data_IF_831722740386
#
_entry.id   IF_831722740386
#
_cell.length_a   1.000
_cell.length_b   1.000
_cell.length_c   1.000
_cell.angle_alpha   90.00
_cell.angle_beta   90.00
_cell.angle_gamma   90.00
#
_symmetry.space_group_name_H-M   'P 1'
#
loop_
_entity.id
_entity.type
_entity.pdbx_description
1 polymer ?
#
# COMPACT_ATOMS: atom_id res chain seq x y z
N UNK A 1 2.18 22.53 -4.82
CA UNK A 1 3.28 21.75 -5.32
C UNK A 1 2.47 21.41 -6.89
N UNK A 2 3.75 22.26 -8.24
CA UNK A 2 3.40 22.03 -9.45
C UNK A 2 2.32 20.73 -9.68
N UNK A 3 1.99 20.35 -10.32
CA UNK A 3 1.22 18.91 -11.14
C UNK A 3 2.23 18.64 -12.23
N UNK A 4 2.71 17.75 -11.78
CA UNK A 4 3.74 16.45 -12.75
C UNK A 4 3.03 15.91 -14.10
N UNK A 5 3.28 16.56 -14.65
CA UNK A 5 2.95 16.31 -16.40
C UNK A 5 3.25 14.74 -17.07
N UNK A 6 2.14 14.70 -17.83
CA UNK A 6 2.19 13.05 -18.03
C UNK A 6 3.34 12.55 -18.52
N UNK A 7 3.76 13.65 -19.32
CA UNK A 7 5.19 13.52 -20.44
C UNK A 7 6.62 12.91 -19.31
N UNK A 8 6.86 13.75 -17.88
CA UNK A 8 7.15 13.26 -16.86
C UNK A 8 7.26 12.04 -15.85
N UNK A 9 5.79 11.77 -15.74
CA UNK A 9 5.60 11.11 -15.22
C UNK A 9 5.79 9.47 -16.10
N UNK A 10 5.61 9.53 -17.37
CA UNK A 10 5.59 8.34 -18.47
C UNK A 10 7.32 8.26 -18.93
N UNK A 11 8.21 9.67 -18.44
CA UNK A 11 9.63 9.14 -18.54
C UNK A 11 10.34 8.79 -17.49
N UNK A 12 9.47 9.27 -16.16
CA UNK A 12 10.29 8.29 -14.89
C UNK A 12 9.78 7.05 -15.01
N UNK A 13 8.52 6.80 -15.59
CA UNK A 13 8.52 4.79 -15.38
C UNK A 13 9.08 3.90 -16.20
N UNK A 14 9.50 4.96 -17.40
CA UNK A 14 10.69 4.28 -18.52
C UNK A 14 11.61 4.23 -18.03
N UNK A 15 12.63 4.55 -17.23
CA UNK A 15 14.01 4.52 -16.88
C UNK A 15 14.22 3.42 -15.87
N UNK A 16 13.04 2.61 -15.30
CA UNK A 16 13.10 2.16 -14.16
C UNK A 16 11.61 0.86 -14.14
N UNK A 17 12.51 -0.07 -13.66
CA UNK A 17 11.44 -1.50 -13.55
C UNK A 17 10.44 -0.64 -12.26
N UNK A 18 9.75 0.07 -11.99
CA UNK A 18 8.82 1.23 -11.21
C UNK A 18 8.10 -0.45 -10.50
N UNK A 19 7.57 -1.47 -10.58
CA UNK A 19 7.22 -2.20 -9.80
C UNK A 19 7.91 -3.52 -9.60
N UNK A 20 9.22 -3.11 -9.10
CA UNK A 20 10.33 -3.79 -8.46
C UNK A 20 9.96 -5.49 -8.82
N UNK A 21 9.79 -5.76 -10.45
CA UNK A 21 9.52 -6.96 -10.95
C UNK A 21 8.36 -7.57 -11.30
N UNK A 22 7.57 -6.98 -9.99
CA UNK A 22 5.90 -7.83 -9.29
C UNK A 22 5.55 -7.38 -11.12
N UNK A 23 4.00 -8.52 -11.28
CA UNK A 23 3.16 -8.05 -12.40
C UNK A 23 2.54 -6.59 -12.50
N UNK A 24 2.00 -6.48 -11.17
CA UNK A 24 0.86 -5.37 -11.05
C UNK A 24 1.31 -4.46 -10.04
N UNK A 25 1.37 -3.21 -9.24
CA UNK A 25 1.73 -2.45 -8.60
C UNK A 25 0.53 -1.45 -8.37
N UNK A 26 -0.23 -1.95 -7.31
CA UNK A 26 -1.61 -1.18 -6.80
C UNK A 26 -1.42 0.02 -6.16
N UNK A 27 -1.39 1.13 -5.93
CA UNK A 27 -0.81 2.59 -5.32
C UNK A 27 -2.30 3.04 -4.42
N UNK A 28 -2.73 3.24 -3.47
CA UNK A 28 -3.57 4.11 -2.68
C UNK A 28 -3.33 5.21 -2.24
N UNK A 29 -3.20 6.41 -2.07
CA UNK A 29 -3.28 7.77 -1.71
C UNK A 29 -3.49 7.59 0.18
N UNK A 30 -2.47 8.36 0.93
CA UNK A 30 -2.97 8.22 2.25
C UNK A 30 -4.48 8.86 2.17
N UNK A 31 -4.27 10.51 1.38
CA UNK A 31 -5.66 10.45 2.31
C UNK A 31 -7.20 9.95 2.14
N UNK A 32 -7.24 9.48 1.17
CA UNK A 32 -8.59 8.53 0.56
C UNK A 32 -8.73 7.92 1.69
N UNK A 33 -7.54 6.66 2.36
CA UNK A 33 -7.52 5.65 3.08
C UNK A 33 -8.18 6.53 4.33
N UNK A 34 -7.42 7.76 4.88
CA UNK A 34 -7.95 8.36 6.01
C UNK A 34 -9.16 9.18 6.11
N UNK A 35 -9.86 9.13 4.61
CA UNK A 35 -10.52 9.76 4.45
C UNK A 35 -12.31 8.53 4.32
N UNK A 36 -11.94 7.64 4.15
CA UNK A 36 -12.53 5.98 4.44
C UNK A 36 -12.75 5.86 5.25
N UNK A 37 -11.74 5.64 6.37
CA UNK A 37 -11.21 5.36 8.02
C UNK A 37 -11.74 6.23 9.00
N UNK A 38 -12.24 7.91 8.84
CA UNK A 38 -12.82 8.61 9.30
C UNK A 38 -14.65 7.79 9.15
N UNK A 39 -14.94 7.85 7.77
CA UNK A 39 -16.39 7.33 7.49
C UNK A 39 -16.30 6.27 8.27
N UNK A 40 -15.87 5.00 8.42
CA UNK A 40 -15.88 3.90 8.88
C UNK A 40 -16.05 4.55 10.84
N UNK A 41 -15.03 5.39 10.90
CA UNK A 41 -15.35 5.36 12.62
C UNK A 41 -16.51 6.08 12.95
N UNK A 42 -16.93 7.01 12.00
CA UNK A 42 -18.65 7.35 11.96
C UNK A 42 -19.75 6.75 12.32
N UNK A 43 -19.65 5.72 11.81
CA UNK A 43 -20.59 4.27 11.45
C UNK A 43 -21.19 4.04 12.56
N UNK A 44 -22.55 4.31 12.35
CA UNK A 44 -23.90 3.80 13.42
C UNK A 44 -23.82 2.19 13.78
N UNK A 45 -23.51 1.67 14.80
CA UNK A 45 -23.78 0.09 15.39
C UNK A 45 -21.79 -0.06 15.74
N UNK A 46 -21.67 1.41 15.66
CA UNK A 46 -19.78 1.14 16.05
C UNK A 46 -18.56 0.44 15.07
N UNK A 47 -17.62 0.96 15.00
CA UNK A 47 -16.73 1.47 13.90
C UNK A 47 -15.29 0.19 14.17
N UNK A 48 -15.23 -0.56 15.07
CA UNK A 48 -14.97 -1.55 16.24
C UNK A 48 -13.18 -0.44 16.02
N UNK A 49 -13.30 0.40 15.71
CA UNK A 49 -12.54 1.58 16.18
C UNK A 49 -11.99 1.98 17.17
N UNK A 50 -10.80 2.00 18.31
CA UNK A 50 -10.77 2.71 19.69
C UNK A 50 -11.49 4.11 19.32
N UNK A 51 -12.07 4.16 19.98
CA UNK A 51 -12.62 5.79 20.06
C UNK A 51 -12.25 6.34 21.50
N UNK A 52 -11.83 5.68 22.81
CA UNK A 52 -11.98 5.73 23.30
C UNK A 52 -10.95 4.73 24.56
N UNK A 53 -9.99 6.00 25.57
CA UNK A 53 -8.81 5.57 26.46
C UNK A 53 -9.60 5.64 27.71
N UNK A 54 -9.76 4.20 28.57
CA UNK A 54 -9.36 4.75 29.99
C UNK A 54 -8.84 3.81 30.64
N UNK A 55 -7.55 4.39 31.71
CA UNK A 55 -6.60 4.10 31.91
C UNK A 55 -6.67 4.36 33.11
N UNK A 56 -6.09 3.40 34.38
CA UNK A 56 -6.09 3.62 35.76
C UNK A 56 -4.68 3.40 36.01
N UNK A 57 -3.91 4.06 36.12
CA UNK A 57 -2.32 3.96 36.54
C UNK A 57 -2.21 4.03 38.19
N UNK A 58 -1.20 3.46 38.57
CA UNK A 58 -0.55 3.27 40.11
C UNK A 58 0.55 4.29 39.97
N UNK A 59 0.23 5.02 40.82
CA UNK A 59 2.00 6.00 41.00
C UNK A 59 2.34 6.34 42.34
N UNK A 60 3.53 6.26 42.49
CA UNK A 60 4.16 6.74 44.37
C UNK A 60 5.28 8.20 43.63
N UNK A 61 4.32 8.69 44.88
CA UNK A 61 5.36 10.28 44.99
C UNK A 61 5.82 10.08 46.17
N UNK A 62 6.54 11.62 46.45
CA UNK A 62 6.40 12.09 47.99
C UNK A 62 5.67 12.02 49.08
N UNK A 63 4.33 11.80 48.32
CA UNK A 63 2.42 12.17 48.97
C UNK A 63 2.33 10.64 49.28
N UNK A 64 3.36 9.70 48.57
CA UNK A 64 2.28 8.61 48.93
C UNK A 64 1.75 8.06 47.59
N UNK A 65 1.52 6.68 47.58
CA UNK A 65 0.85 5.94 46.25
C UNK A 65 -1.03 6.39 45.92
N UNK A 66 -1.04 6.81 45.14
CA UNK A 66 -2.29 6.53 44.42
C UNK A 66 -2.51 6.37 43.22
N UNK A 67 -4.03 6.80 42.36
CA UNK A 67 -4.13 6.09 40.92
C UNK A 67 -4.06 8.09 40.52
N UNK A 68 -3.46 7.62 39.79
CA UNK A 68 -3.55 8.52 38.09
C UNK A 68 -4.74 8.13 37.11
N UNK A 69 -5.95 8.52 36.86
CA UNK A 69 -6.88 8.32 35.88
C UNK A 69 -6.86 8.97 34.77
N UNK A 70 -6.90 8.22 33.77
CA UNK A 70 -7.20 8.88 32.35
C UNK A 70 -8.32 8.76 31.82
N UNK A 71 -9.15 10.11 31.27
CA UNK A 71 -10.12 9.31 30.02
C UNK A 71 -10.34 9.94 29.36
N UNK A 72 -10.17 9.39 27.53
CA UNK A 72 -9.67 9.91 26.63
C UNK A 72 -10.75 9.93 25.87
N UNK A 73 -11.71 10.59 25.36
CA UNK A 73 -12.42 10.46 23.87
C UNK A 73 -11.53 10.54 22.91
N UNK A 74 -11.65 9.58 21.71
CA UNK A 74 -10.46 9.76 20.34
C UNK A 74 -11.28 10.45 19.41
N UNK A 75 -10.79 11.47 18.29
CA UNK A 75 -11.04 11.34 16.90
C UNK A 75 -11.37 10.14 15.88
N UNK A 76 -11.42 10.64 14.66
CA UNK A 76 -10.95 9.19 13.70
C UNK A 76 -9.51 9.54 13.47
N UNK A 77 -8.61 7.85 13.75
CA UNK A 77 -7.13 8.03 13.70
C UNK A 77 -7.25 8.50 12.28
N UNK A 78 -6.03 8.58 12.05
CA UNK A 78 -5.12 9.21 10.73
C UNK A 78 -4.16 8.46 10.88
N UNK A 79 -3.75 7.88 9.54
CA UNK A 79 -1.98 6.96 8.95
C UNK A 79 -1.79 8.08 8.46
N UNK A 80 -0.45 7.90 8.76
CA UNK A 80 0.89 8.31 7.68
C UNK A 80 1.93 7.22 7.79
N UNK A 81 1.80 7.09 6.32
CA UNK A 81 2.82 5.64 5.81
C UNK A 81 4.18 6.83 5.86
N UNK A 82 5.29 6.24 6.35
CA UNK A 82 6.74 6.29 6.44
C UNK A 82 7.75 5.81 5.53
N UNK A 83 8.18 6.72 4.90
CA UNK A 83 9.68 6.20 4.68
C UNK A 83 10.74 5.68 4.62
N UNK A 84 10.81 4.39 5.22
CA UNK A 84 11.71 3.11 6.51
C UNK A 84 11.79 2.75 4.76
N UNK A 85 13.22 2.22 4.80
CA UNK A 85 13.98 1.47 3.73
C UNK A 85 13.94 0.44 4.21
N UNK A 86 13.74 -0.24 5.16
CA UNK A 86 14.12 -1.91 5.71
C UNK A 86 12.90 -2.51 5.74
N UNK A 87 11.57 -1.76 5.94
CA UNK A 87 9.93 -2.19 6.50
C UNK A 87 8.84 -1.15 6.14
N UNK A 88 7.66 -1.92 5.09
CA UNK A 88 6.92 -0.74 5.35
C UNK A 88 6.41 -0.67 6.76
N UNK A 89 5.99 1.20 7.07
CA UNK A 89 5.94 1.11 8.50
C UNK A 89 4.45 2.39 8.43
N UNK A 90 3.89 2.40 9.43
CA UNK A 90 2.87 4.15 9.53
C UNK A 90 3.20 4.13 10.79
N UNK A 91 2.26 5.30 10.98
CA UNK A 91 2.50 6.12 12.15
C UNK A 91 0.52 6.62 12.25
N UNK A 92 -0.02 5.90 13.16
CA UNK A 92 -1.07 6.21 13.57
C UNK A 92 -1.47 7.46 14.45
N UNK A 93 -2.07 8.50 14.41
CA UNK A 93 -2.24 10.02 15.10
C UNK A 93 -4.19 10.03 15.26
N UNK A 94 -4.30 9.94 16.60
CA UNK A 94 -5.26 10.36 16.97
C UNK A 94 -5.23 11.25 17.77
N UNK A 95 -6.60 12.32 17.52
CA UNK A 95 -6.77 13.90 18.26
C UNK A 95 -7.57 13.55 19.69
N UNK A 96 -6.90 13.78 20.64
CA UNK A 96 -8.47 14.12 22.10
C UNK A 96 -9.08 14.95 21.92
N UNK A 97 -10.49 14.35 21.34
CA UNK A 97 -11.68 15.57 20.81
C UNK A 97 -12.62 15.78 22.58
N UNK A 98 -12.38 14.96 23.28
CA UNK A 98 -12.54 15.80 25.04
C UNK A 98 -12.43 14.52 25.60
N UNK A 99 -12.01 14.61 27.41
CA UNK A 99 -11.33 13.61 28.23
C UNK A 99 -11.28 14.93 29.54
N UNK A 100 -10.74 13.52 30.19
CA UNK A 100 -10.56 14.44 31.93
C UNK A 100 -9.37 13.33 32.32
N UNK A 101 -8.52 14.02 33.19
CA UNK A 101 -7.38 13.23 34.22
C UNK A 101 -7.76 14.00 35.63
N UNK A 102 -7.58 13.16 36.74
CA UNK A 102 -8.16 13.40 37.75
C UNK A 102 -6.92 11.92 38.85
N UNK A 103 -6.80 12.29 40.03
CA UNK A 103 -6.33 11.67 40.97
C UNK A 103 -7.23 10.81 41.79
N UNK A 104 -6.94 9.54 42.20
CA UNK A 104 -8.26 9.05 43.11
C UNK A 104 -7.19 7.90 44.45
N UNK A 105 -7.64 7.59 45.44
CA UNK A 105 -6.95 7.31 46.51
C UNK A 105 -7.10 5.55 46.17
N UNK A 106 -6.11 4.93 46.69
CA UNK A 106 -5.87 3.40 46.56
C UNK A 106 -7.29 2.85 47.15
N UNK A 107 -7.68 3.01 48.13
CA UNK A 107 -9.09 2.71 48.81
C UNK A 107 -10.60 3.40 48.46
N UNK A 108 -10.42 4.26 47.45
CA UNK A 108 -11.49 4.92 47.05
C UNK A 108 -11.23 5.50 45.77
N UNK A 109 -11.56 4.60 44.59
CA UNK A 109 -10.34 4.74 43.46
C UNK A 109 -11.36 5.58 42.35
N UNK A 110 -12.99 5.34 42.74
CA UNK A 110 -13.63 6.08 42.30
C UNK A 110 -14.22 7.67 42.36
N UNK A 111 -13.26 8.01 43.37
CA UNK A 111 -13.10 9.29 44.29
C UNK A 111 -12.22 10.34 42.87
N UNK A 112 -13.07 11.43 42.47
CA UNK A 112 -12.31 12.34 41.36
C UNK A 112 -11.48 13.09 42.12
N UNK A 113 -10.71 13.41 42.63
CA UNK A 113 -9.80 14.09 43.00
C UNK A 113 -8.98 14.89 41.73
N UNK A 114 -8.65 16.26 42.12
CA UNK A 114 -8.20 17.39 40.98
C UNK A 114 -8.63 16.94 39.61
N UNK A 115 -9.49 16.27 39.14
CA UNK A 115 -10.13 16.83 37.74
C UNK A 115 -9.88 17.96 37.40
N UNK A 116 -9.85 17.40 36.13
CA UNK A 116 -8.86 18.87 34.77
C UNK A 116 -9.82 18.38 33.82
N UNK A 117 -10.87 18.72 33.44
CA UNK A 117 -11.12 18.42 31.89
C UNK A 117 -9.94 18.98 30.84
N UNK A 118 -9.83 18.41 29.73
CA UNK A 118 -8.41 17.94 28.61
C UNK A 118 -10.00 19.47 27.42
N UNK A 119 -8.71 20.59 27.35
CA UNK A 119 -9.22 21.61 26.26
C UNK A 119 -9.52 20.50 25.17
N UNK A 120 -10.79 20.57 24.19
CA UNK A 120 -10.71 20.15 22.92
C UNK A 120 -9.51 20.23 21.77
N UNK A 121 -9.42 19.43 20.76
CA UNK A 121 -8.31 20.02 19.76
C UNK A 121 -7.20 19.93 20.12
N UNK A 122 -6.20 20.16 21.66
CA UNK A 122 -5.09 20.34 21.87
C UNK A 122 -4.35 19.09 21.97
N UNK A 123 -4.63 17.88 22.03
CA UNK A 123 -3.79 17.30 22.13
C UNK A 123 -3.98 15.94 21.29
N UNK A 124 -2.96 15.35 20.59
CA UNK A 124 -2.68 14.10 20.16
C UNK A 124 -2.14 12.95 20.48
N UNK A 125 -2.55 11.50 19.81
CA UNK A 125 -1.63 10.67 20.57
C UNK A 125 -1.18 10.55 19.26
N UNK A 126 -0.10 10.07 19.20
CA UNK A 126 0.47 9.57 18.03
C UNK A 126 1.57 8.32 17.90
N UNK A 127 1.04 7.22 17.86
CA UNK A 127 1.78 5.54 17.78
C UNK A 127 2.99 5.53 16.26
N UNK A 128 4.06 5.86 16.33
CA UNK A 128 4.83 5.78 15.27
C UNK A 128 5.73 4.24 14.88
N UNK A 129 6.15 3.83 13.39
CA UNK A 129 6.85 3.07 13.04
C UNK A 129 6.01 1.43 13.35
N UNK A 130 4.69 1.58 13.19
CA UNK A 130 3.52 0.71 13.27
C UNK A 130 3.92 0.08 11.89
N UNK A 131 4.48 -1.22 12.29
CA UNK A 131 4.58 -2.25 10.97
C UNK A 131 3.25 -2.77 10.37
N UNK A 132 3.17 -2.72 8.62
CA UNK A 132 1.91 -3.08 8.37
C UNK A 132 1.91 -4.94 7.89
N UNK A 133 0.80 -5.42 8.59
CA UNK A 133 0.35 -7.14 8.73
C UNK A 133 -0.25 -7.40 7.55
N UNK A 134 -0.55 -8.58 7.04
CA UNK A 134 -1.85 -9.25 6.63
C UNK A 134 -2.29 -10.39 7.43
N UNK A 135 -4.00 -10.22 6.96
CA UNK A 135 -4.34 -11.27 8.04
C UNK A 135 -4.90 -12.05 6.99
N UNK A 136 -5.39 -13.63 7.20
CA UNK A 136 -6.26 -14.53 6.60
C UNK A 136 -7.88 -13.46 6.80
N UNK A 137 -9.38 -14.27 6.47
CA UNK A 137 -10.53 -13.94 7.01
C UNK A 137 -10.78 -15.00 8.28
N UNK A 138 -9.62 -15.28 9.34
CA UNK A 138 -10.14 -15.50 10.45
C UNK A 138 -9.09 -14.76 11.26
N UNK A 139 -8.92 -13.63 10.63
CA UNK A 139 -8.23 -12.78 11.49
C UNK A 139 -6.04 -13.46 11.90
N UNK A 140 -5.68 -14.28 11.25
CA UNK A 140 -4.64 -14.88 11.50
C UNK A 140 -3.54 -14.06 10.79
N UNK A 141 -3.05 -14.16 11.31
CA UNK A 141 -1.48 -13.61 10.39
C UNK A 141 -1.26 -14.09 9.79
N UNK A 142 -0.53 -14.12 8.04
CA UNK A 142 -0.09 -14.82 7.40
C UNK A 142 1.23 -14.02 6.40
N UNK A 143 1.78 -13.11 7.46
CA UNK A 143 2.82 -12.19 6.68
C UNK A 143 3.17 -10.59 7.14
N UNK A 144 4.08 -10.66 7.66
CA UNK A 144 4.48 -8.81 7.58
C UNK A 144 5.21 -8.12 6.55
N UNK A 145 5.40 -7.42 6.61
CA UNK A 145 5.60 -6.14 5.70
C UNK A 145 7.11 -6.65 4.87
N UNK A 146 8.02 -7.44 5.24
CA UNK A 146 8.79 -8.11 4.80
C UNK A 146 9.11 -9.72 3.94
N UNK A 147 7.67 -10.39 4.65
CA UNK A 147 7.13 -11.72 3.70
C UNK A 147 6.59 -11.44 2.71
N UNK A 148 6.48 -12.37 1.44
CA UNK A 148 5.80 -12.44 0.25
C UNK A 148 4.79 -13.54 0.76
N UNK A 149 3.28 -12.86 1.02
CA UNK A 149 2.17 -13.45 1.37
C UNK A 149 2.06 -13.96 0.29
N UNK A 150 1.80 -15.45 0.21
CA UNK A 150 1.29 -16.27 -0.66
C UNK A 150 -0.41 -17.01 -0.31
N UNK A 151 -1.31 -16.58 -1.74
CA UNK A 151 -2.68 -17.49 -1.39
C UNK A 151 -1.91 -19.46 -1.68
N UNK A 152 -3.14 -19.59 -0.88
CA UNK A 152 -3.23 -20.73 -1.14
C UNK A 152 -3.27 -21.64 -2.44
N UNK A 153 -2.97 -22.93 -2.71
CA UNK A 153 -3.16 -23.14 -3.98
C UNK A 153 -4.28 -23.75 -4.13
N UNK A 154 -5.50 -23.42 -5.38
CA UNK A 154 -6.60 -23.84 -5.38
C UNK A 154 -7.72 -23.89 -4.14
N UNK A 155 -7.72 -22.99 -3.10
CA UNK A 155 -8.07 -22.51 -2.00
C UNK A 155 -8.65 -20.57 -2.45
N UNK A 156 -10.00 -20.51 -3.32
CA UNK A 156 -10.27 -18.98 -2.86
C UNK A 156 -10.29 -18.53 -1.32
N UNK A 157 -9.75 -16.91 -1.33
CA UNK A 157 -9.64 -16.59 0.00
C UNK A 157 -9.79 -15.00 -0.45
N UNK A 158 -9.86 -14.70 0.87
CA UNK A 158 -9.47 -12.77 1.10
C UNK A 158 -8.44 -13.12 1.95
N UNK A 159 -7.66 -11.58 1.80
CA UNK A 159 -6.57 -11.12 2.66
C UNK A 159 -6.38 -9.85 2.95
N UNK A 160 -6.31 -9.52 4.41
CA UNK A 160 -6.23 -8.13 4.91
C UNK A 160 -5.06 -7.45 5.28
N UNK A 161 -4.51 -6.14 4.50
CA UNK A 161 -3.76 -5.41 4.84
C UNK A 161 -3.98 -4.46 6.44
N UNK A 162 -3.25 -4.27 7.24
CA UNK A 162 -3.81 -4.14 8.56
C UNK A 162 -2.78 -3.48 9.18
N UNK A 163 -3.52 -2.11 9.64
CA UNK A 163 -2.21 -1.43 11.05
C UNK A 163 -1.78 -2.33 11.91
N UNK A 164 -1.29 -3.25 11.84
CA UNK A 164 -0.57 -3.97 13.35
C UNK A 164 -0.11 -4.12 14.73
N UNK A 165 -0.83 -2.79 15.37
CA UNK A 165 -0.12 -2.51 16.60
C UNK A 165 0.55 -3.93 17.29
N UNK A 166 1.76 -4.06 17.31
CA UNK A 166 2.12 -5.27 17.93
C UNK A 166 1.74 -5.32 19.25
N UNK A 167 1.94 -6.71 19.43
CA UNK A 167 1.78 -7.42 20.98
C UNK A 167 2.91 -7.58 21.95
N UNK A 168 4.04 -7.38 20.66
CA UNK A 168 5.57 -7.70 21.32
C UNK A 168 6.45 -7.28 19.88
N UNK A 169 7.71 -6.56 20.20
CA UNK A 169 8.60 -6.26 19.74
C UNK A 169 8.58 -4.83 19.66
N UNK A 170 10.26 -4.86 19.69
CA UNK A 170 10.92 -3.32 19.99
C UNK A 170 10.51 -2.22 19.13
N UNK A 171 10.17 -1.22 19.18
CA UNK A 171 10.62 0.31 19.37
C UNK A 171 8.97 0.74 18.36
N UNK A 172 7.72 0.20 18.94
CA UNK A 172 6.36 1.64 19.26
C UNK A 172 6.80 2.58 19.56
N UNK A 173 6.65 3.99 19.30
CA UNK A 173 6.98 5.43 19.97
C UNK A 173 5.63 5.34 19.80
N UNK A 174 5.29 5.87 21.35
CA UNK A 174 3.90 6.67 21.46
C UNK A 174 4.46 8.21 22.26
N UNK A 175 3.68 9.26 20.90
CA UNK A 175 4.08 10.50 22.13
C UNK A 175 2.31 10.85 22.44
N UNK A 176 2.57 11.91 23.21
CA UNK A 176 1.57 12.84 23.53
C UNK A 176 1.46 14.13 22.94
N UNK A 177 1.29 14.37 21.67
CA UNK A 177 1.83 15.63 20.96
C UNK A 177 0.50 17.06 21.49
N UNK A 178 1.19 17.75 21.84
CA UNK A 178 0.49 19.48 21.93
C UNK A 178 0.84 20.72 21.38
N UNK A 179 0.43 21.84 21.19
CA UNK A 179 0.76 22.69 20.01
C UNK A 179 2.23 23.28 20.82
N UNK A 180 3.06 23.99 19.95
CA UNK A 180 4.31 24.60 20.80
C UNK A 180 3.83 25.91 20.76
N UNK A 181 4.70 25.70 23.18
CA UNK A 181 4.51 26.89 23.46
C UNK A 181 3.06 26.41 24.51
N UNK A 182 2.81 25.50 24.48
CA UNK A 182 1.60 25.04 25.80
C UNK A 182 2.26 24.18 26.90
N UNK A 183 1.75 24.47 27.86
CA UNK A 183 2.07 23.78 29.28
C UNK A 183 1.41 22.64 29.24
N UNK A 184 1.31 21.41 29.50
CA UNK A 184 0.25 20.91 29.53
C UNK A 184 0.47 20.71 30.95
N UNK A 185 -0.90 19.95 31.63
CA UNK A 185 -0.78 19.29 32.71
C UNK A 185 0.27 18.42 33.21
N UNK A 186 0.90 18.25 34.16
CA UNK A 186 2.16 17.14 34.43
C UNK A 186 1.75 15.38 34.11
N UNK A 187 0.41 15.60 34.10
CA UNK A 187 -0.11 13.86 33.96
C UNK A 187 0.39 13.58 32.65
N UNK A 188 0.26 14.66 31.84
CA UNK A 188 0.16 13.97 30.21
C UNK A 188 1.46 14.54 29.90
N UNK A 189 2.63 14.38 30.62
CA UNK A 189 3.80 14.51 30.09
C UNK A 189 4.79 13.24 30.93
N UNK A 190 3.92 12.29 31.37
CA UNK A 190 4.83 11.60 32.31
C UNK A 190 5.04 10.28 31.30
N UNK A 191 6.03 9.74 31.64
CA UNK A 191 6.45 8.36 30.50
C UNK A 191 5.59 7.24 31.40
N UNK A 192 5.01 7.16 32.54
CA UNK A 192 3.62 6.43 33.10
C UNK A 192 2.49 6.25 31.99
N UNK A 193 2.12 7.33 31.70
CA UNK A 193 0.99 7.80 30.75
C UNK A 193 1.48 7.12 29.23
N UNK A 194 2.38 7.20 28.91
CA UNK A 194 3.15 6.19 27.60
C UNK A 194 2.90 5.36 27.82
N UNK A 195 3.55 4.75 29.19
CA UNK A 195 3.71 3.40 29.22
C UNK A 195 2.02 2.83 28.87
N UNK A 196 1.25 3.37 30.02
CA UNK A 196 -0.24 3.06 30.16
C UNK A 196 -0.95 2.64 28.41
N UNK A 197 -0.83 4.07 28.48
CA UNK A 197 -1.05 3.68 26.65
C UNK A 197 -0.59 2.98 26.00
N UNK A 198 0.51 2.64 25.76
CA UNK A 198 1.11 1.52 25.27
C UNK A 198 0.09 0.18 25.53
N UNK A 199 0.33 -0.24 26.84
CA UNK A 199 -0.51 -1.46 26.63
C UNK A 199 -1.80 -1.54 26.87
N UNK A 200 -2.79 -0.25 27.04
CA UNK A 200 -4.01 0.05 26.43
C UNK A 200 -4.09 -0.01 25.05
N UNK A 201 -3.43 -0.06 24.33
CA UNK A 201 -3.88 -0.17 22.65
C UNK A 201 -3.44 -1.63 22.78
N UNK A 202 -2.32 -2.08 23.52
CA UNK A 202 -1.92 -3.64 23.12
C UNK A 202 -2.62 -4.42 23.47
N UNK A 203 -3.74 -4.11 24.56
CA UNK A 203 -4.80 -5.07 25.00
C UNK A 203 -6.43 -4.86 23.94
N UNK A 204 -6.43 -3.63 23.83
CA UNK A 204 -7.71 -2.96 23.74
C UNK A 204 -8.13 -2.75 21.66
N UNK A 205 -6.95 -2.88 21.02
CA UNK A 205 -7.23 -2.88 19.99
C UNK A 205 -7.45 -4.18 19.16
N UNK A 206 -8.75 -4.01 18.49
CA UNK A 206 -9.14 -4.85 16.72
C UNK A 206 -8.48 -4.50 15.80
N UNK A 207 -7.42 -5.36 15.71
CA UNK A 207 -6.94 -5.37 14.29
C UNK A 207 -7.59 -5.17 12.84
N UNK A 208 -8.58 -6.30 13.13
CA UNK A 208 -9.14 -5.80 11.92
C UNK A 208 -9.83 -4.87 11.60
N UNK A 209 -10.53 -3.96 12.48
CA UNK A 209 -11.14 -2.46 12.24
C UNK A 209 -9.83 -1.43 11.76
N UNK A 210 -8.73 -2.18 11.67
CA UNK A 210 -7.77 -0.98 10.82
C UNK A 210 -7.10 -1.42 9.90
N UNK A 211 -8.32 -2.40 9.50
CA UNK A 211 -8.03 -2.71 7.70
C UNK A 211 -8.07 -1.76 6.46
N UNK A 212 -6.79 -1.25 5.73
CA UNK A 212 -6.38 -0.66 5.21
C UNK A 212 -6.94 -1.19 3.42
N UNK A 213 -6.71 -2.05 2.98
CA UNK A 213 -6.68 -2.65 1.80
C UNK A 213 -7.19 -4.55 2.03
N UNK A 214 -7.80 -4.61 1.25
CA UNK A 214 -8.50 -6.67 1.10
C UNK A 214 -8.24 -6.61 -0.63
N UNK A 215 -7.17 -8.31 -0.52
CA UNK A 215 -6.86 -8.40 -1.82
C UNK A 215 -7.41 -10.12 -1.37
N UNK A 216 -7.72 -10.51 -2.70
CA UNK A 216 -8.69 -11.71 -3.19
C UNK A 216 -7.95 -12.34 -4.21
N UNK A 217 -7.78 -13.75 -4.37
CA UNK A 217 -7.82 -14.76 -5.35
C UNK A 217 -8.44 -15.34 -6.13
N UNK A 218 -10.09 -14.68 -6.03
CA UNK A 218 -11.43 -14.94 -6.57
C UNK A 218 -11.06 -15.31 -8.32
N UNK A 219 -11.35 -15.89 -8.73
CA UNK A 219 -11.47 -15.79 -10.22
C UNK A 219 -12.95 -14.76 -10.67
N UNK A 220 -12.58 -14.02 -11.81
CA UNK A 220 -13.45 -13.06 -11.84
C UNK A 220 -14.73 -14.14 -12.44
N UNK A 221 -15.91 -13.77 -12.38
CA UNK A 221 -16.99 -14.58 -13.19
C UNK A 221 -17.42 -14.25 -14.68
N UNK A 222 -16.71 -13.12 -15.12
CA UNK A 222 -16.24 -12.85 -16.70
C UNK A 222 -15.34 -11.92 -16.71
N UNK A 223 -14.74 -12.02 -17.87
CA UNK A 223 -13.60 -11.53 -18.20
C UNK A 223 -12.77 -12.34 -19.49
N UNK A 224 -12.14 -11.57 -20.05
CA UNK A 224 -11.01 -12.63 -20.96
C UNK A 224 -9.94 -12.51 -20.52
N UNK A 225 -9.31 -11.88 -19.07
CA UNK A 225 -8.36 -12.09 -18.40
C UNK A 225 -8.19 -12.43 -17.08
N UNK A 226 -7.05 -13.14 -16.78
CA UNK A 226 -6.92 -14.16 -15.29
C UNK A 226 -6.14 -13.48 -14.77
N UNK A 227 -6.56 -12.10 -14.07
CA UNK A 227 -5.15 -11.33 -13.24
C UNK A 227 -5.77 -12.08 -11.71
N UNK A 228 -5.70 -13.16 -11.70
CA UNK A 228 -6.00 -13.62 -10.23
C UNK A 228 -4.55 -13.46 -9.18
N UNK A 229 -4.30 -12.80 -8.10
CA UNK A 229 -3.07 -12.73 -6.99
C UNK A 229 -2.79 -14.42 -7.13
N UNK A 230 -1.59 -14.75 -7.06
CA UNK A 230 -0.97 -15.59 -6.58
C UNK A 230 -0.24 -15.70 -5.13
N UNK A 231 0.73 -14.41 -5.83
CA UNK A 231 1.40 -13.93 -4.20
C UNK A 231 1.35 -12.30 -3.90
N UNK A 232 1.74 -11.62 -2.83
CA UNK A 232 1.53 -10.33 -2.99
C UNK A 232 2.50 -9.99 -1.79
N UNK A 233 3.28 -8.79 -1.75
CA UNK A 233 3.69 -8.12 -0.92
C UNK A 233 3.09 -6.60 -0.63
N UNK A 234 3.44 -5.49 0.19
CA UNK A 234 3.08 -4.24 0.53
C UNK A 234 4.39 -3.30 0.65
N UNK A 235 4.46 -2.10 0.27
CA UNK A 235 5.28 -1.36 0.63
C UNK A 235 4.82 -0.07 0.92
N UNK A 236 5.37 0.65 1.69
CA UNK A 236 5.15 2.50 1.60
C UNK A 236 5.94 3.35 1.21
N UNK A 237 5.14 4.20 0.99
CA UNK A 237 6.37 5.47 0.19
C UNK A 237 5.25 7.08 0.63
N UNK A 238 6.51 7.85 1.09
CA UNK A 238 6.08 9.17 1.90
C UNK A 238 7.06 10.02 0.76
N UNK A 239 5.98 11.18 0.52
CA UNK A 239 7.07 12.32 -0.51
C UNK A 239 7.86 13.07 0.58
N UNK A 240 9.10 13.24 0.58
CA UNK A 240 9.81 14.50 1.54
C UNK A 240 9.19 15.53 1.14
N UNK A 241 8.91 16.69 2.26
CA UNK A 241 7.88 17.74 1.85
C UNK A 241 6.98 18.07 1.84
N UNK A 242 6.12 17.11 1.45
CA UNK A 242 4.76 17.17 1.15
C UNK A 242 3.67 16.40 2.10
N UNK A 243 2.74 16.43 1.71
CA UNK A 243 1.42 15.42 2.55
C UNK A 243 0.96 14.60 1.77
N UNK A 244 1.95 14.32 0.94
CA UNK A 244 1.72 12.43 0.40
C UNK A 244 2.52 11.64 1.21
N UNK A 245 1.84 10.49 1.11
CA UNK A 245 2.08 9.51 1.14
C UNK A 245 1.44 8.02 0.81
N UNK A 246 1.87 7.14 0.60
CA UNK A 246 0.73 5.79 -0.28
C UNK A 246 1.76 4.60 0.41
N UNK A 247 0.10 3.25 0.31
CA UNK A 247 0.06 2.30 0.39
C UNK A 247 -0.01 1.55 -1.00
N UNK A 248 1.27 0.85 -1.10
CA UNK A 248 1.18 -0.20 -2.27
C UNK A 248 1.08 -1.39 -2.33
N UNK A 249 0.57 -2.18 -2.96
CA UNK A 249 0.45 -3.71 -3.26
C UNK A 249 1.42 -4.37 -4.85
N UNK A 250 2.43 -4.88 -4.12
CA UNK A 250 3.17 -5.50 -5.16
C UNK A 250 2.60 -6.98 -5.39
N UNK A 251 1.70 -7.31 -6.62
CA UNK A 251 1.32 -8.22 -6.82
C UNK A 251 1.62 -9.54 -7.98
N UNK A 252 1.88 -11.03 -7.84
CA UNK A 252 2.10 -11.72 -8.61
C UNK A 252 0.94 -12.28 -9.20
N UNK A 253 0.34 -12.62 -10.20
CA UNK A 253 -0.59 -12.84 -10.59
C UNK A 253 -0.23 -14.47 -11.37
N UNK A 254 -1.47 -15.23 -11.21
CA UNK A 254 -1.17 -16.60 -11.41
C UNK A 254 -1.04 -17.00 -13.19
N UNK A 255 -0.15 -17.68 -13.00
CA UNK A 255 1.07 -17.89 -14.58
C UNK A 255 1.63 -17.17 -14.92
N UNK A 256 2.07 -16.11 -14.11
CA UNK A 256 3.53 -15.42 -13.70
C UNK A 256 5.02 -16.29 -13.12
N UNK A 257 6.02 -16.43 -14.20
CA UNK A 257 6.69 -17.24 -13.62
C UNK A 257 7.43 -16.18 -12.68
N UNK A 258 7.20 -14.63 -12.83
CA UNK A 258 8.17 -14.08 -12.19
C UNK A 258 7.61 -13.82 -10.39
N UNK A 259 8.46 -14.10 -9.55
CA UNK A 259 7.81 -13.77 -8.12
C UNK A 259 8.46 -12.50 -7.88
N UNK A 260 8.40 -11.52 -8.13
CA UNK A 260 9.35 -10.34 -7.90
C UNK A 260 10.74 -10.38 -7.36
N UNK A 261 10.64 -9.36 -7.17
CA UNK A 261 11.80 -8.91 -6.33
C UNK A 261 11.83 -9.38 -5.01
N UNK A 262 12.70 -9.70 -4.15
CA UNK A 262 11.89 -10.89 -2.92
C UNK A 262 12.99 -10.73 -1.89
N UNK A 263 14.15 -9.47 -2.15
CA UNK A 263 14.82 -9.17 -1.04
C UNK A 263 14.77 -7.66 -1.27
N UNK A 264 14.94 -7.01 0.03
CA UNK A 264 14.75 -5.50 -0.09
C UNK A 264 13.97 -4.66 -0.51
N UNK A 265 12.60 -5.32 -0.68
CA UNK A 265 11.77 -4.54 -1.76
C UNK A 265 11.10 -3.77 -1.68
N UNK A 266 11.44 -2.73 -0.61
CA UNK A 266 11.06 -1.59 0.61
C UNK A 266 11.72 -0.55 0.06
N UNK A 267 13.13 -1.03 -0.08
CA UNK A 267 14.46 -0.32 -0.08
C UNK A 267 14.45 0.34 -1.70
N UNK A 268 14.17 -0.47 -2.35
CA UNK A 268 13.91 -0.57 -4.11
C UNK A 268 13.11 0.30 -4.70
N UNK A 269 11.59 0.10 -3.89
CA UNK A 269 10.32 0.76 -3.89
C UNK A 269 10.90 2.33 -4.31
N UNK A 270 11.23 2.62 -2.71
CA UNK A 270 11.72 4.01 -2.63
C UNK A 270 13.16 4.55 -2.85
N UNK A 271 13.71 3.89 -4.12
CA UNK A 271 14.81 4.21 -4.49
C UNK A 271 14.13 4.64 -6.64
N UNK A 272 13.44 3.60 -6.81
CA UNK A 272 13.27 3.19 -7.91
C UNK A 272 11.85 5.16 -8.15
N UNK A 273 11.36 5.27 -7.19
CA UNK A 273 10.61 6.20 -7.31
C UNK A 273 11.00 8.04 -6.84
N UNK A 274 12.19 7.78 -5.90
CA UNK A 274 12.65 9.19 -5.74
C UNK A 274 13.81 9.28 -6.45
N UNK A 275 14.52 8.31 -7.04
CA UNK A 275 16.13 8.38 -7.62
C UNK A 275 16.04 8.44 -9.07
N UNK A 276 14.94 7.31 -9.46
CA UNK A 276 14.78 6.53 -10.72
C UNK A 276 13.86 7.67 -11.47
N UNK A 277 12.89 6.96 -10.90
CA UNK A 277 11.33 8.24 -11.61
C UNK A 277 11.19 9.27 -11.21
N UNK A 278 12.25 9.56 -9.91
CA UNK A 278 11.86 11.35 -9.79
C UNK A 278 9.83 11.54 -9.45
N UNK A 279 9.44 10.88 -8.84
CA UNK A 279 7.97 10.84 -9.66
C UNK A 279 6.89 10.03 -7.89
N UNK A 280 5.72 11.01 -7.85
CA UNK A 280 4.97 9.90 -7.00
C UNK A 280 4.30 8.71 -7.69
N UNK A 281 4.63 7.73 -7.13
CA UNK A 281 3.44 6.21 -7.41
C UNK A 281 2.39 6.68 -8.06
N UNK A 282 1.37 7.65 -7.31
CA UNK A 282 0.36 7.94 -7.73
C UNK A 282 0.05 9.31 -8.77
N UNK A 283 -0.78 9.76 -9.75
CA UNK A 283 -0.28 11.15 -10.40
C UNK A 283 -0.82 11.90 -9.80
N UNK A 284 -0.56 13.07 -9.77
CA UNK A 284 -0.97 14.27 -9.12
C UNK A 284 -2.60 14.26 -9.68
N UNK A 285 -3.63 14.89 -8.67
CA UNK A 285 -5.25 14.65 -8.74
C UNK A 285 -5.79 13.02 -8.75
N UNK A 286 -4.68 12.17 -8.86
CA UNK A 286 -5.69 11.09 -8.93
C UNK A 286 -5.42 10.34 -7.21
N UNK A 287 -6.66 9.12 -6.68
CA UNK A 287 -6.57 9.08 -5.13
C UNK A 287 -5.76 7.32 -5.67
N UNK A 288 -6.03 6.97 -6.49
CA UNK A 288 -4.88 5.32 -6.75
C UNK A 288 -4.35 5.33 -8.44
N UNK A 289 -3.51 4.03 -8.30
CA UNK A 289 -3.08 4.04 -9.62
C UNK A 289 -3.04 2.12 -9.61
N UNK A 290 -3.16 2.02 -10.60
CA UNK A 290 -2.54 0.63 -11.26
C UNK A 290 -1.20 0.97 -12.17
N UNK A 291 -0.06 0.20 -11.77
CA UNK A 291 1.00 -0.10 -13.01
C UNK A 291 1.24 -1.29 -13.08
N UNK A 292 1.49 -1.80 -14.46
CA UNK A 292 1.76 -2.89 -15.15
C UNK A 292 2.73 -3.02 -15.66
N UNK A 293 3.40 -4.31 -15.15
CA UNK A 293 5.27 -4.73 -15.93
C UNK A 293 5.20 -4.93 -17.23
N UNK A 294 5.74 -4.07 -17.97
CA UNK A 294 6.17 -4.19 -19.60
C UNK A 294 6.33 -5.63 -20.03
N UNK A 295 7.25 -6.71 -19.43
CA UNK A 295 7.08 -7.80 -19.58
C UNK A 295 6.12 -8.67 -19.38
N UNK A 296 5.28 -8.43 -18.37
CA UNK A 296 3.70 -9.31 -18.03
C UNK A 296 2.73 -8.12 -18.94
N UNK A 297 2.51 -7.54 -18.99
CA UNK A 297 1.98 -6.96 -20.04
C UNK A 297 2.11 -7.25 -21.49
N UNK A 298 3.25 -7.35 -21.90
CA UNK A 298 3.83 -7.92 -23.03
C UNK A 298 3.25 -9.54 -23.39
N UNK A 299 3.74 -10.52 -21.93
CA UNK A 299 3.00 -11.67 -21.87
C UNK A 299 1.37 -11.80 -22.06
N UNK A 300 1.26 -11.48 -20.89
CA UNK A 300 -0.64 -11.49 -20.85
C UNK A 300 -1.46 -10.84 -21.86
N UNK A 301 -1.62 -10.09 -22.64
CA UNK A 301 -2.09 -9.18 -23.00
C UNK A 301 -1.76 -9.23 -24.28
N UNK A 302 -0.34 -8.91 -24.92
CA UNK A 302 -0.59 -8.74 -26.31
C UNK A 302 -0.01 -9.77 -27.17
N UNK A 303 1.18 -10.98 -26.23
CA UNK A 303 1.34 -12.41 -26.90
C UNK A 303 -0.42 -13.08 -27.31
N UNK A 304 -1.05 -13.29 -26.71
CA UNK A 304 -2.28 -14.01 -27.04
C UNK A 304 -3.03 -13.60 -28.52
N UNK A 305 -3.54 -12.38 -27.71
CA UNK A 305 -3.71 -11.83 -28.83
C UNK A 305 -3.30 -11.68 -30.72
N UNK A 306 -1.94 -11.69 -30.76
CA UNK A 306 -0.97 -11.73 -31.41
C UNK A 306 -0.87 -13.34 -32.40
N UNK A 307 -1.53 -14.04 -31.75
CA UNK A 307 -1.51 -15.89 -31.64
C UNK A 307 -1.96 -16.43 -32.81
N UNK A 308 -2.31 -15.42 -34.30
CA UNK A 308 -1.87 -15.63 -35.62
C UNK A 308 -0.69 -16.00 -36.07
N UNK A 309 0.31 -14.80 -35.72
CA UNK A 309 2.07 -14.72 -35.73
C UNK A 309 2.92 -15.96 -35.10
N UNK A 310 3.41 -16.76 -36.03
CA UNK A 310 4.49 -17.85 -35.80
C UNK A 310 5.36 -17.74 -34.91
N UNK A 311 6.27 -16.51 -34.70
CA UNK A 311 7.02 -16.12 -33.66
C UNK A 311 7.17 -14.13 -33.56
N UNK A 312 7.17 -13.92 -32.40
CA UNK A 312 7.62 -12.71 -31.65
C UNK A 312 8.84 -12.93 -31.14
N UNK A 313 9.92 -12.19 -31.61
CA UNK A 313 11.64 -12.57 -31.25
C UNK A 313 12.05 -11.92 -30.89
N UNK A 314 11.56 -10.02 -30.70
CA UNK A 314 12.16 -9.06 -30.19
C UNK A 314 11.00 -7.77 -29.66
N UNK A 315 11.61 -8.10 -28.75
CA UNK A 315 10.17 -6.11 -28.11
C UNK A 315 11.43 -4.90 -27.55
N UNK A 316 11.94 -4.19 -28.51
CA UNK A 316 12.57 -2.81 -28.29
C UNK A 316 11.61 -2.01 -27.24
N UNK A 317 12.33 -1.66 -26.57
CA UNK A 317 11.63 -0.76 -26.04
C UNK A 317 12.37 0.91 -26.71
N UNK A 318 11.96 1.62 -27.49
CA UNK A 318 12.53 2.38 -28.10
C UNK A 318 13.22 3.62 -26.97
N UNK A 319 14.65 3.88 -27.59
CA UNK A 319 15.95 4.60 -26.92
C UNK A 319 14.63 6.41 -26.37
N UNK A 320 15.18 6.41 -25.34
CA UNK A 320 15.13 8.03 -24.85
C UNK A 320 14.47 8.87 -24.88
N UNK A 321 13.66 9.19 -26.56
CA UNK A 321 12.84 10.19 -27.15
C UNK A 321 11.58 9.99 -27.60
N UNK A 322 11.43 9.14 -27.69
CA UNK A 322 9.96 8.78 -27.56
C UNK A 322 9.02 8.56 -26.30
N UNK A 323 7.94 9.40 -26.07
CA UNK A 323 7.01 9.89 -25.20
C UNK A 323 6.25 8.50 -24.67
N UNK A 324 7.28 7.40 -24.56
CA UNK A 324 6.70 5.83 -24.40
C UNK A 324 6.29 5.33 -25.56
N UNK A 325 5.71 3.93 -25.40
CA UNK A 325 5.56 2.97 -26.30
C UNK A 325 6.47 1.64 -26.00
N UNK A 326 5.41 0.50 -26.46
CA UNK A 326 6.35 -0.80 -26.88
C UNK A 326 6.30 -1.24 -28.08
N UNK A 327 7.50 -1.79 -28.54
CA UNK A 327 7.97 -1.89 -29.76
C UNK A 327 7.96 -3.42 -30.14
N UNK A 328 6.84 -3.59 -30.63
CA UNK A 328 6.88 -5.52 -30.58
C UNK A 328 7.23 -5.74 -32.30
N UNK A 329 8.69 -6.58 -32.77
CA UNK A 329 8.90 -7.03 -33.83
C UNK A 329 7.99 -8.46 -33.96
N UNK A 330 7.17 -8.73 -34.99
CA UNK A 330 6.43 -9.81 -35.17
C UNK A 330 7.02 -10.46 -36.34
N UNK A 331 7.24 -11.53 -36.59
CA UNK A 331 7.87 -12.60 -37.55
C UNK A 331 6.47 -13.22 -38.11
N UNK A 332 5.90 -12.80 -39.05
CA UNK A 332 4.70 -13.52 -39.43
C UNK A 332 5.62 -15.22 -40.42
N UNK A 333 4.65 -16.12 -40.03
CA UNK A 333 5.14 -17.14 -41.27
C UNK A 333 5.24 -16.72 -42.59
N UNK A 334 6.18 -17.33 -43.66
CA UNK A 334 6.19 -17.69 -44.44
C UNK A 334 4.67 -18.44 -45.25
N UNK A 335 3.88 -17.50 -45.79
CA UNK A 335 2.57 -17.75 -46.19
C UNK A 335 3.12 -18.79 -47.73
N UNK A 336 3.46 -19.92 -47.68
CA UNK A 336 3.15 -21.14 -48.69
C UNK A 336 2.30 -21.07 -49.11
N UNK A 337 1.78 -20.38 -50.13
CA UNK A 337 0.56 -20.85 -50.98
C UNK A 337 0.76 -22.22 -51.48
N UNK A 338 -0.04 -22.72 -51.02
CA UNK A 338 -0.18 -24.20 -52.03
C UNK A 338 0.00 -24.12 -53.30
N UNK A 339 0.60 -24.68 -53.93
CA UNK A 339 1.03 -25.06 -55.06
C UNK A 339 0.05 -25.25 -56.04
N UNK A 340 -1.53 -24.20 -56.43
CA UNK A 340 -1.82 -24.57 -57.35
C UNK A 340 -1.46 -24.95 -58.25
N UNK A 341 -1.52 -25.83 -58.82
CA UNK A 341 -1.18 -26.58 -60.51
C UNK A 341 -1.92 -25.71 -61.47
N UNK A 342 -1.55 -24.44 -61.51
CA UNK A 342 -1.76 -24.08 -62.91
C UNK A 342 -1.47 -24.71 -64.10
N UNK A 343 -1.71 -25.87 -64.45
CA UNK A 343 -1.52 -26.73 -65.85
C UNK A 343 -2.58 -26.19 -66.41
N UNK A 344 -2.71 -24.65 -66.83
CA UNK A 344 -3.13 -24.12 -67.90
C UNK A 344 -2.27 -23.10 -68.33
N UNK A 345 -2.29 -23.00 -69.65
CA UNK A 345 -1.63 -21.74 -70.38
C UNK A 345 -1.09 -20.35 -69.82
N UNK A 346 0.38 -20.03 -69.77
CA UNK A 346 0.42 -18.51 -70.58
C UNK A 346 0.02 -17.18 -69.73
N UNK A 347 0.81 -16.79 -68.64
CA UNK A 347 1.44 -15.46 -68.36
C UNK A 347 2.80 -16.24 -67.60
N UNK A 348 3.87 -15.16 -67.64
CA UNK A 348 4.53 -14.41 -67.12
C UNK A 348 4.58 -14.02 -66.27
N UNK A 349 4.34 -14.47 -65.24
CA UNK A 349 4.56 -13.21 -63.78
C UNK A 349 5.47 -13.66 -62.82
N UNK A 350 6.63 -12.46 -62.64
CA UNK A 350 7.99 -12.98 -61.91
C UNK A 350 7.12 -12.66 -59.94
N UNK A 351 6.56 -13.40 -59.06
CA UNK A 351 5.81 -13.13 -58.08
C UNK A 351 6.83 -13.38 -56.82
N UNK A 352 7.64 -11.80 -56.91
CA UNK A 352 8.76 -11.97 -55.91
C UNK A 352 8.33 -12.55 -54.40
N UNK A 353 8.90 -13.47 -53.90
CA UNK A 353 8.85 -13.74 -52.38
C UNK A 353 9.24 -12.28 -51.55
N UNK A 354 7.78 -11.51 -50.96
CA UNK A 354 8.63 -10.37 -49.75
C UNK A 354 8.53 -11.00 -48.88
N UNK A 355 9.91 -11.28 -48.06
CA UNK A 355 8.98 -11.40 -46.25
C UNK A 355 8.47 -9.87 -45.94
N UNK A 356 7.09 -10.05 -45.60
CA UNK A 356 6.92 -8.60 -45.32
C UNK A 356 6.84 -8.63 -43.93
N UNK A 357 8.00 -7.68 -43.81
CA UNK A 357 8.29 -7.77 -42.20
C UNK A 357 7.69 -6.71 -41.83
N UNK A 358 6.32 -6.66 -41.00
CA UNK A 358 5.91 -5.71 -40.93
C UNK A 358 6.12 -5.03 -39.37
N UNK A 359 6.59 -3.68 -38.96
CA UNK A 359 6.75 -3.37 -37.42
C UNK A 359 5.92 -2.82 -37.12
N UNK A 360 5.12 -3.46 -36.11
CA UNK A 360 3.77 -2.78 -35.38
C UNK A 360 4.16 -2.17 -34.57
N UNK A 361 4.33 -0.94 -34.35
CA UNK A 361 4.62 0.20 -33.33
C UNK A 361 3.33 0.35 -32.22
N UNK A 362 3.42 -0.54 -31.67
CA UNK A 362 1.96 -0.27 -30.36
C UNK A 362 2.86 0.87 -29.20
N UNK A 363 1.86 2.31 -29.73
CA UNK A 363 2.24 3.59 -28.70
C UNK A 363 0.46 3.48 -27.69
N UNK A 364 1.32 3.05 -26.49
CA UNK A 364 0.61 2.90 -25.45
C UNK A 364 0.46 3.81 -24.27
N UNK A 365 0.37 5.00 -24.07
CA UNK A 365 0.08 5.87 -23.35
C UNK A 365 -0.44 5.88 -21.67
#
# INVERSE_FOLDING_TARGET
>A
MASVSLEKYLQGMHTASVTCNWDVAVSYDQQKINALLAERYNKPGGSGLTTKVDIREKVEDRNGEYYQNYHFNLGPPLIQFQKMPTFPTCSLKTAIVSGSIWTSELNDPDTKQNEKQLDTTTYWITISNISLSALDGDDKNVGGGNDTVNFPSNVESDRYIVVDIPTSGEQLTFTVDYPSGYEPPYAMKTESLLTALRDFFKSNVNRVAYTLAQINNYKPTSGVLDLVPQAFRFVTYDVSDSDLSFLTLLIQTRGSSSPGHIKDVQSEWITNWSNTARVAPVPSGQSASIIINNSFFLQAFIKPGLGQASSITEVTIPSSNSIGGLSAQCKWPTQIRGNRNYRDSSISDDFMRWPLEYKVGLLIS
#
